data_IF_195834228856
#
_entry.id   IF_195834228856
#
_cell.length_a   1.000
_cell.length_b   1.000
_cell.length_c   1.000
_cell.angle_alpha   90.00
_cell.angle_beta   90.00
_cell.angle_gamma   90.00
#
_symmetry.space_group_name_H-M   'P 1'
#
loop_
_entity.id
_entity.type
_entity.pdbx_description
1 polymer ?
#
# COMPACT_ATOMS: atom_id res chain seq x y z
N UNK A 1 -22.44 10.27 13.25
CA UNK A 1 -21.33 9.49 12.48
C UNK A 1 -21.76 8.54 12.27
N UNK A 2 -21.30 8.20 10.97
CA UNK A 2 -21.41 6.94 10.01
C UNK A 2 -20.66 5.58 10.91
N UNK A 3 -21.12 4.70 10.76
CA UNK A 3 -20.35 3.31 11.08
C UNK A 3 -20.08 3.15 9.31
N UNK A 4 -18.23 2.89 9.56
CA UNK A 4 -18.41 2.45 7.68
C UNK A 4 -17.91 1.18 7.85
N UNK A 5 -17.25 0.35 8.62
CA UNK A 5 -17.05 -0.86 8.74
C UNK A 5 -18.45 -1.87 9.87
N UNK A 6 -18.55 -2.84 9.23
CA UNK A 6 -19.45 -3.81 10.29
C UNK A 6 -19.10 -5.31 10.29
N UNK A 7 -19.56 -5.59 11.31
CA UNK A 7 -19.21 -7.63 11.11
C UNK A 7 -18.21 -7.82 12.12
N UNK A 8 -17.02 -8.83 11.74
CA UNK A 8 -16.54 -9.32 12.39
C UNK A 8 -15.06 -8.41 12.61
N UNK A 9 -15.13 -7.48 12.31
CA UNK A 9 -14.06 -6.81 11.99
C UNK A 9 -13.73 -5.99 13.39
N UNK A 10 -12.67 -5.45 14.34
CA UNK A 10 -12.57 -5.23 15.24
C UNK A 10 -11.24 -4.33 15.41
N UNK A 11 -10.65 -4.24 14.65
CA UNK A 11 -9.43 -3.02 14.95
C UNK A 11 -9.08 -2.67 12.97
N UNK A 12 -9.75 -1.76 12.98
CA UNK A 12 -9.77 -1.08 11.40
C UNK A 12 -8.68 -0.08 11.55
N UNK A 13 -7.58 -0.46 11.20
CA UNK A 13 -6.31 0.46 10.83
C UNK A 13 -5.91 0.98 9.67
N UNK A 14 -5.25 1.96 9.45
CA UNK A 14 -4.32 2.56 8.35
C UNK A 14 -5.49 2.85 6.50
N UNK A 15 -6.56 3.26 7.32
CA UNK A 15 -7.72 3.40 6.46
C UNK A 15 -7.27 4.97 5.26
N UNK A 16 -7.60 4.27 3.84
CA UNK A 16 -7.73 5.62 2.92
C UNK A 16 -8.36 5.69 2.44
N UNK A 17 -8.69 6.27 1.45
CA UNK A 17 -10.19 6.76 1.10
C UNK A 17 -9.59 7.19 -0.53
N UNK A 18 -10.16 6.82 -1.90
CA UNK A 18 -10.58 7.71 -2.88
C UNK A 18 -11.77 7.91 -3.76
N UNK A 19 -11.41 8.74 -4.63
CA UNK A 19 -13.41 8.75 -5.18
C UNK A 19 -13.03 8.69 -6.28
N UNK A 20 -14.31 8.29 -6.95
CA UNK A 20 -14.43 8.15 -8.33
C UNK A 20 -14.74 10.04 -9.13
N UNK A 21 -14.14 10.58 -9.47
CA UNK A 21 -14.22 12.50 -9.71
C UNK A 21 -15.93 12.27 -10.55
N UNK A 22 -16.20 11.38 -11.43
CA UNK A 22 -16.86 11.05 -12.15
C UNK A 22 -18.58 11.16 -11.84
N UNK A 23 -18.26 9.69 -10.81
CA UNK A 23 -19.66 9.40 -9.88
C UNK A 23 -19.73 10.14 -8.46
N UNK A 24 -18.17 10.14 -8.18
CA UNK A 24 -18.90 10.39 -6.77
C UNK A 24 -18.46 9.15 -5.56
N UNK A 25 -19.03 8.12 -6.23
CA UNK A 25 -18.19 6.99 -5.58
C UNK A 25 -17.39 7.00 -4.46
N UNK A 26 -17.04 6.84 -3.39
CA UNK A 26 -16.01 6.30 -2.12
C UNK A 26 -15.95 4.67 -2.34
N UNK A 27 -14.13 4.79 -2.15
CA UNK A 27 -13.43 3.05 -1.97
C UNK A 27 -13.14 3.58 -0.98
N UNK A 28 -13.19 2.98 0.30
CA UNK A 28 -12.30 2.93 1.48
C UNK A 28 -11.46 1.78 1.54
N UNK A 29 -9.81 1.49 1.61
CA UNK A 29 -9.62 0.56 1.55
C UNK A 29 -8.93 1.16 3.36
N UNK A 30 -8.56 -0.15 4.36
CA UNK A 30 -8.19 -0.48 5.65
C UNK A 30 -7.74 -1.56 5.87
N UNK A 31 -6.99 -2.13 6.58
CA UNK A 31 -6.38 -3.21 7.59
C UNK A 31 -7.51 -3.65 8.90
N UNK A 32 -6.89 -5.01 8.75
CA UNK A 32 -7.69 -5.52 9.93
C UNK A 32 -7.04 -6.78 10.77
N UNK A 33 -6.71 -7.27 11.93
CA UNK A 33 -5.68 -8.24 12.51
C UNK A 33 -6.96 -9.26 12.18
N UNK A 34 -6.79 -10.41 11.81
CA UNK A 34 -7.84 -11.73 12.02
C UNK A 34 -7.79 -12.02 13.28
N UNK A 35 -8.56 -12.20 14.29
CA UNK A 35 -9.33 -12.75 15.39
C UNK A 35 -7.85 -13.89 15.35
N UNK A 36 -7.36 -14.06 16.44
CA UNK A 36 -6.64 -14.94 16.76
C UNK A 36 -5.47 -15.79 16.35
N UNK A 37 -4.43 -14.66 15.41
CA UNK A 37 -3.49 -15.19 14.32
C UNK A 37 -2.64 -13.98 13.62
N UNK A 38 -1.40 -14.11 13.48
CA UNK A 38 -0.46 -13.22 12.72
C UNK A 38 -0.80 -12.59 11.05
N UNK A 39 -2.27 -12.62 10.99
CA UNK A 39 -2.90 -12.53 9.81
C UNK A 39 -3.96 -11.13 9.69
N UNK A 40 -3.21 -9.84 9.23
CA UNK A 40 -3.78 -9.13 8.60
C UNK A 40 -4.72 -9.29 7.44
N UNK A 41 -5.91 -9.05 7.31
CA UNK A 41 -6.48 -9.07 5.67
C UNK A 41 -6.99 -7.30 5.46
N UNK A 42 -6.73 -7.25 4.54
CA UNK A 42 -7.03 -6.13 3.48
C UNK A 42 -8.49 -6.32 3.20
N UNK A 43 -9.11 -4.88 3.40
CA UNK A 43 -10.73 -4.98 3.19
C UNK A 43 -10.62 -3.13 2.23
N UNK A 44 -12.21 -3.45 1.32
CA UNK A 44 -12.72 -2.22 0.34
C UNK A 44 -13.91 -1.94 1.64
N UNK A 45 -14.52 -0.64 1.66
CA UNK A 45 -15.81 -0.47 2.00
C UNK A 45 -16.29 0.00 0.61
N UNK A 46 -17.37 0.57 0.05
CA UNK A 46 -17.96 1.30 -1.05
C UNK A 46 -18.65 2.15 -0.42
N UNK A 47 -18.99 3.57 -0.58
CA UNK A 47 -20.11 4.05 -0.96
C UNK A 47 -20.50 4.98 -2.58
N UNK A 48 -21.82 4.32 -2.40
CA UNK A 48 -22.04 5.33 -3.61
C UNK A 48 -23.18 6.87 -3.60
N UNK A 49 -22.97 7.33 -2.43
CA UNK A 49 -24.28 8.27 -2.16
C UNK A 49 -23.05 9.57 -0.89
N UNK A 50 -22.07 9.35 -2.12
CA UNK A 50 -21.30 10.57 -1.16
C UNK A 50 -20.32 10.40 0.28
N UNK A 51 -20.50 9.61 0.95
CA UNK A 51 -19.86 8.81 2.24
C UNK A 51 -21.16 8.77 3.17
N UNK A 52 -22.71 8.88 3.17
CA UNK A 52 -23.30 8.72 3.57
C UNK A 52 -24.05 7.46 4.10
N UNK A 53 -23.34 6.61 3.50
CA UNK A 53 -23.67 5.28 3.77
C UNK A 53 -22.20 4.02 2.93
N UNK A 54 -22.42 3.07 3.51
CA UNK A 54 -21.27 2.56 3.50
C UNK A 54 -21.27 1.13 2.92
N UNK A 55 -21.27 -0.04 1.77
CA UNK A 55 -20.96 -1.32 2.28
C UNK A 55 -20.28 -2.38 3.35
N UNK A 56 -21.18 -3.43 3.35
CA UNK A 56 -20.22 -4.31 3.59
C UNK A 56 -19.16 -4.21 3.28
N UNK A 57 -17.91 -4.74 4.24
CA UNK A 57 -16.42 -4.66 4.71
C UNK A 57 -16.37 -6.16 3.87
N UNK A 58 -15.46 -6.11 1.94
CA UNK A 58 -15.19 -6.92 1.28
C UNK A 58 -13.78 -6.81 1.56
N UNK A 59 -13.62 -8.42 2.04
CA UNK A 59 -11.75 -8.74 1.94
C UNK A 59 -11.71 -9.13 0.82
N UNK A 60 -10.36 -8.16 0.48
CA UNK A 60 -9.51 -8.68 -1.02
C UNK A 60 -7.95 -8.76 -1.31
N UNK A 61 -7.43 -8.75 0.36
CA UNK A 61 -6.31 -9.51 0.02
C UNK A 61 -5.86 -9.94 1.47
N UNK A 62 -4.98 -11.08 1.69
CA UNK A 62 -4.31 -11.01 2.94
C UNK A 62 -2.71 -10.96 2.89
N UNK A 63 -1.85 -10.26 3.86
CA UNK A 63 -0.77 -10.02 4.09
C UNK A 63 0.17 -11.53 4.52
N UNK A 64 0.59 -11.99 3.73
CA UNK A 64 1.16 -13.22 3.89
C UNK A 64 2.75 -13.42 5.08
N UNK A 65 3.49 -12.10 4.87
CA UNK A 65 4.45 -11.91 5.88
C UNK A 65 4.82 -10.53 5.82
N UNK A 66 3.83 -9.59 6.57
CA UNK A 66 3.65 -8.06 6.32
C UNK A 66 5.11 -7.76 7.17
N UNK A 67 5.19 -6.45 7.00
CA UNK A 67 6.69 -6.20 7.14
C UNK A 67 6.53 -5.15 8.87
N UNK A 68 5.60 -5.02 8.81
CA UNK A 68 5.24 -4.04 10.29
C UNK A 68 3.49 -3.87 10.52
N UNK A 69 3.22 -4.69 11.68
CA UNK A 69 1.56 -4.14 12.15
C UNK A 69 1.48 -4.14 13.09
N UNK A 70 2.19 -4.44 13.93
CA UNK A 70 1.73 -3.45 15.92
C UNK A 70 3.11 -4.11 16.34
N UNK A 71 3.22 -3.55 17.06
CA UNK A 71 4.69 -3.70 17.90
C UNK A 71 4.83 -5.19 18.75
N UNK A 72 5.88 -5.89 18.92
CA UNK A 72 7.23 -6.09 18.53
C UNK A 72 7.53 -6.21 17.11
N UNK A 73 6.28 -6.53 16.09
CA UNK A 73 6.11 -7.31 15.12
C UNK A 73 6.69 -6.19 13.89
N UNK A 74 7.59 -4.77 14.26
CA UNK A 74 7.60 -3.79 13.60
C UNK A 74 9.37 -3.91 12.98
N UNK A 75 10.04 -5.13 12.89
CA UNK A 75 11.70 -4.97 13.32
C UNK A 75 11.83 -6.44 11.91
N UNK A 76 10.97 -6.77 11.40
CA UNK A 76 10.99 -7.87 10.10
C UNK A 76 11.77 -7.83 9.09
N UNK A 77 12.70 -6.60 8.41
CA UNK A 77 13.87 -6.40 7.24
C UNK A 77 15.27 -6.38 8.13
N UNK A 78 15.74 -6.56 6.89
CA UNK A 78 17.43 -6.96 6.96
C UNK A 78 18.39 -5.39 7.35
N UNK A 79 19.58 -5.07 8.10
CA UNK A 79 20.35 -4.57 8.05
C UNK A 79 20.01 -3.17 9.08
N UNK A 80 19.73 -3.58 10.36
CA UNK A 80 19.71 -3.32 11.82
C UNK A 80 18.28 -3.29 11.59
N UNK A 81 18.15 -2.92 13.25
CA UNK A 81 16.63 -2.23 14.00
C UNK A 81 16.24 -0.98 14.17
N UNK A 82 15.03 -1.21 12.78
CA UNK A 82 14.25 -0.11 12.28
C UNK A 82 12.78 -0.10 12.30
N UNK A 83 12.21 0.61 13.01
CA UNK A 83 10.67 0.66 13.16
C UNK A 83 10.06 1.04 11.71
N UNK A 84 9.73 -0.15 11.20
CA UNK A 84 9.26 0.31 9.62
C UNK A 84 7.79 0.69 9.66
N UNK A 85 7.63 1.57 8.48
CA UNK A 85 6.14 1.81 8.36
C UNK A 85 5.70 0.78 8.09
N UNK A 86 3.98 0.58 8.55
CA UNK A 86 3.01 -0.58 8.21
C UNK A 86 3.25 -1.09 6.51
N UNK A 87 2.96 -2.80 7.10
CA UNK A 87 2.36 -3.00 5.39
C UNK A 87 0.48 -2.76 5.53
N UNK A 88 0.13 -1.99 4.68
CA UNK A 88 -1.30 -1.21 4.94
C UNK A 88 -1.95 -1.19 3.14
N UNK A 89 -3.07 -1.35 2.85
CA UNK A 89 -3.85 -0.77 1.90
C UNK A 89 -3.42 0.62 1.15
N UNK A 90 -2.92 0.81 -0.18
CA UNK A 90 -2.78 2.01 -0.75
C UNK A 90 -3.76 2.21 -2.09
N UNK A 91 -5.24 2.61 -1.82
CA UNK A 91 -5.95 2.73 -2.90
C UNK A 91 -5.40 4.00 -3.54
N UNK A 92 -5.68 3.72 -5.30
CA UNK A 92 -5.73 4.71 -6.00
C UNK A 92 -6.57 4.33 -7.28
N UNK A 93 -7.91 4.98 -7.81
CA UNK A 93 -8.81 5.13 -8.80
C UNK A 93 -8.49 5.82 -10.00
N UNK A 94 -8.48 4.76 -11.00
CA UNK A 94 -8.06 5.28 -12.65
C UNK A 94 -9.33 5.40 -13.47
N UNK A 95 -9.72 6.43 -13.34
CA UNK A 95 -11.07 6.78 -14.27
C UNK A 95 -10.87 6.36 -15.98
N UNK A 96 -9.73 5.90 -16.02
CA UNK A 96 -9.39 5.98 -17.52
C UNK A 96 -10.18 4.35 -17.94
N UNK A 97 -9.61 3.33 -16.94
CA UNK A 97 -10.15 2.11 -16.98
C UNK A 97 -10.93 1.31 -16.06
N UNK A 98 -11.29 2.21 -15.08
CA UNK A 98 -12.31 1.92 -14.48
C UNK A 98 -11.96 1.06 -13.20
N UNK A 99 -10.42 1.00 -12.75
CA UNK A 99 -9.60 0.02 -11.84
C UNK A 99 -9.88 0.86 -10.51
N UNK A 100 -9.63 0.39 -9.54
CA UNK A 100 -9.15 0.59 -8.26
C UNK A 100 -8.14 -0.11 -8.13
N UNK A 101 -7.05 0.25 -8.08
CA UNK A 101 -5.72 -0.49 -7.92
C UNK A 101 -5.43 -0.28 -6.25
N UNK A 102 -4.57 -1.04 -6.06
CA UNK A 102 -4.05 -1.02 -4.24
C UNK A 102 -2.85 -2.03 -4.64
N UNK A 103 -2.00 -1.28 -3.83
CA UNK A 103 -0.65 -1.26 -3.86
C UNK A 103 -0.82 -1.43 -1.95
N UNK A 104 0.52 -2.42 -1.61
CA UNK A 104 0.72 -2.72 -0.39
C UNK A 104 2.06 -3.18 -0.42
N UNK A 105 2.69 -3.28 0.83
CA UNK A 105 3.87 -4.03 0.97
C UNK A 105 4.14 -5.43 1.64
N UNK A 106 4.66 -6.49 1.50
CA UNK A 106 4.77 -7.60 2.09
C UNK A 106 5.99 -8.39 1.95
N UNK A 107 6.66 -9.36 2.92
CA UNK A 107 7.81 -9.66 2.93
C UNK A 107 7.95 -10.83 1.36
N UNK A 108 8.48 -10.62 0.36
CA UNK A 108 8.49 -12.01 -0.75
C UNK A 108 9.98 -12.45 -0.79
N UNK A 109 10.85 -13.76 -0.82
CA UNK A 109 12.02 -14.36 -0.75
C UNK A 109 13.48 -13.26 0.68
N UNK A 110 12.36 -12.72 1.66
CA UNK A 110 13.46 -12.45 2.74
C UNK A 110 13.67 -11.04 2.36
N UNK A 111 12.81 -10.01 1.27
CA UNK A 111 12.60 -8.81 1.42
C UNK A 111 12.26 -8.05 0.96
N UNK A 112 11.31 -7.06 1.45
CA UNK A 112 9.72 -6.12 1.72
C UNK A 112 9.88 -5.96 -0.11
N UNK A 113 8.70 -6.15 -0.67
CA UNK A 113 8.35 -5.98 -2.05
C UNK A 113 7.25 -4.69 -2.13
N UNK A 114 6.80 -4.09 -3.20
CA UNK A 114 5.42 -3.53 -3.59
C UNK A 114 4.97 -4.97 -4.12
N UNK A 115 3.27 -5.17 -3.74
CA UNK A 115 2.41 -5.90 -4.40
C UNK A 115 1.34 -5.08 -5.01
N UNK A 116 1.25 -4.89 -6.09
CA UNK A 116 0.08 -4.53 -6.62
C UNK A 116 -1.23 -5.70 -7.32
N UNK A 117 -2.21 -5.37 -6.85
CA UNK A 117 -3.46 -5.52 -6.88
C UNK A 117 -4.74 -4.36 -7.62
N UNK A 118 -5.74 -5.19 -8.44
CA UNK A 118 -7.23 -4.24 -8.47
C UNK A 118 -8.06 -5.44 -9.13
N UNK A 119 -9.01 -4.21 -8.86
CA UNK A 119 -10.42 -4.53 -9.47
C UNK A 119 -11.48 -3.53 -10.17
N UNK A 120 -12.01 -3.79 -11.06
CA UNK A 120 -12.97 -3.37 -12.28
C UNK A 120 -13.95 -2.97 -11.33
N UNK A 121 -14.06 -1.56 -11.30
CA UNK A 121 -15.34 -0.85 -9.81
C UNK A 121 -16.58 -1.45 -10.34
N UNK A 122 -17.15 -2.01 -11.85
CA UNK A 122 -17.91 -2.60 -11.66
C UNK A 122 -18.37 -4.06 -11.08
N UNK A 123 -17.54 -4.59 -10.83
CA UNK A 123 -17.64 -5.63 -9.84
C UNK A 123 -15.75 -5.10 -8.73
N UNK A 124 -16.40 -5.09 -8.00
CA UNK A 124 -15.89 -4.77 -6.60
C UNK A 124 -15.22 -6.31 -5.71
N UNK A 125 -16.03 -7.43 -6.48
CA UNK A 125 -15.79 -8.70 -5.67
C UNK A 125 -14.64 -9.36 -6.57
N UNK A 126 -14.26 -9.22 -7.56
CA UNK A 126 -13.27 -10.16 -8.32
C UNK A 126 -11.76 -8.84 -8.40
N UNK A 127 -11.05 -9.43 -7.60
CA UNK A 127 -9.53 -8.88 -7.66
C UNK A 127 -8.77 -9.58 -8.40
N UNK A 128 -7.64 -9.20 -9.05
CA UNK A 128 -6.69 -9.73 -9.56
C UNK A 128 -5.40 -10.51 -8.89
N UNK A 129 -4.99 -11.75 -9.00
CA UNK A 129 -3.78 -11.85 -8.17
C UNK A 129 -2.51 -10.94 -8.05
N UNK A 130 -2.20 -10.42 -6.64
CA UNK A 130 -1.07 -9.59 -6.41
C UNK A 130 0.06 -9.98 -6.86
N UNK A 131 0.63 -9.19 -7.85
CA UNK A 131 2.02 -9.44 -8.46
C UNK A 131 2.83 -7.80 -7.80
N UNK A 132 4.34 -8.19 -7.67
CA UNK A 132 5.70 -7.83 -7.55
C UNK A 132 5.43 -6.50 -8.35
N UNK A 133 5.95 -5.32 -7.97
CA UNK A 133 5.49 -4.20 -8.81
C UNK A 133 6.78 -3.20 -8.91
N UNK A 134 7.70 -2.52 -9.66
CA UNK A 134 8.67 -1.67 -9.54
C UNK A 134 9.92 -2.65 -8.42
N UNK A 135 10.75 -3.75 -8.91
CA UNK A 135 10.98 -4.25 -8.15
C UNK A 135 12.54 -4.18 -8.11
N UNK A 136 13.53 -3.92 -6.90
CA UNK A 136 14.79 -3.70 -6.37
C UNK A 136 15.71 -4.51 -5.80
N UNK A 137 16.65 -3.75 -5.71
CA UNK A 137 17.81 -5.08 -5.17
C UNK A 137 18.18 -4.92 -3.44
N UNK A 138 16.92 -3.68 -2.73
CA UNK A 138 16.76 -3.35 -1.78
C UNK A 138 15.23 -3.84 -1.09
N UNK A 139 14.86 -3.93 0.00
CA UNK A 139 13.80 -3.17 0.53
C UNK A 139 13.23 -2.21 0.21
N UNK A 140 11.65 -2.12 -0.45
CA UNK A 140 11.10 -1.23 -0.94
C UNK A 140 9.45 -1.23 0.16
N UNK A 141 9.46 -0.27 1.01
CA UNK A 141 8.12 -0.20 1.98
C UNK A 141 7.80 1.21 1.87
N UNK A 142 6.50 1.70 2.64
CA UNK A 142 5.90 2.50 2.65
C UNK A 142 5.73 3.26 1.62
N UNK A 143 5.19 2.71 0.52
CA UNK A 143 3.86 2.52 -0.93
C UNK A 143 3.11 3.56 -0.48
N UNK A 144 3.53 4.53 -1.28
CA UNK A 144 1.92 5.87 -1.54
C UNK A 144 1.93 5.60 -3.49
N UNK A 145 0.88 5.73 -3.49
CA UNK A 145 0.16 5.23 -4.85
C UNK A 145 -0.28 6.22 -5.34
N UNK A 146 -0.75 6.90 -6.70
CA UNK A 146 -1.63 7.88 -7.34
C UNK A 146 -1.77 7.31 -9.26
N UNK A 147 -2.82 7.71 -9.66
CA UNK A 147 -3.02 7.31 -10.78
C UNK A 147 -3.40 8.64 -11.81
N UNK A 148 -2.61 9.29 -12.57
CA UNK A 148 -2.57 10.85 -13.41
C UNK A 148 -3.73 10.47 -14.28
N UNK A 149 -5.48 11.13 -13.91
CA UNK A 149 -6.02 11.18 -14.45
C UNK A 149 -6.57 10.61 -15.99
N UNK A 150 -5.59 11.68 -17.07
CA UNK A 150 -5.83 11.60 -18.43
C UNK A 150 -5.11 10.84 -19.12
N UNK A 151 -4.23 9.71 -18.64
CA UNK A 151 -3.51 8.57 -18.96
C UNK A 151 -3.80 7.40 -17.86
N UNK A 152 -3.97 7.40 -16.96
CA UNK A 152 -4.12 5.96 -16.26
C UNK A 152 -2.65 5.53 -16.07
N UNK A 153 -1.82 6.54 -15.91
CA UNK A 153 -0.19 6.05 -15.41
C UNK A 153 0.20 5.95 -14.15
N UNK A 154 0.33 5.15 -13.59
CA UNK A 154 0.85 5.12 -12.27
C UNK A 154 1.95 5.35 -11.66
N UNK A 155 1.87 6.40 -10.66
CA UNK A 155 2.74 6.65 -9.66
C UNK A 155 2.70 6.32 -8.59
N UNK A 156 4.37 5.92 -8.21
CA UNK A 156 4.51 5.24 -7.02
C UNK A 156 5.68 5.97 -6.07
N UNK A 157 5.70 6.45 -5.03
CA UNK A 157 6.67 6.74 -4.53
C UNK A 157 6.96 5.89 -3.20
N UNK A 158 8.87 5.32 -2.88
CA UNK A 158 8.57 3.94 -1.88
C UNK A 158 10.28 4.64 -0.98
N UNK A 159 9.92 4.25 0.37
CA UNK A 159 10.97 4.47 0.76
C UNK A 159 11.75 3.11 0.15
N UNK A 160 12.97 3.27 -0.05
CA UNK A 160 13.86 2.37 -0.70
C UNK A 160 15.02 2.00 0.00
N UNK A 161 15.69 1.04 -0.20
CA UNK A 161 16.95 0.73 0.69
C UNK A 161 17.91 0.02 -0.11
N UNK A 162 17.78 -0.08 -1.64
CA UNK A 162 18.32 -0.60 -2.78
C UNK A 162 19.57 0.26 -3.02
N UNK A 163 19.99 1.66 -2.78
CA UNK A 163 21.40 1.82 -2.61
C UNK A 163 22.04 2.15 -1.76
N UNK A 164 21.98 1.64 -0.57
CA UNK A 164 22.64 1.21 0.46
C UNK A 164 23.21 -0.20 1.06
N UNK A 165 22.61 -1.18 0.15
CA UNK A 165 22.51 -2.87 0.94
C UNK A 165 22.03 -2.80 1.60
N UNK A 166 20.50 -2.22 2.01
CA UNK A 166 20.08 -2.54 2.98
C UNK A 166 20.01 -1.65 4.31
N UNK A 167 21.16 -0.63 4.22
CA UNK A 167 21.61 -0.32 5.18
C UNK A 167 20.98 1.63 6.06
N UNK A 168 20.69 1.95 4.63
CA UNK A 168 20.18 3.66 4.76
C UNK A 168 18.61 3.24 4.15
N UNK A 169 18.06 4.70 4.62
CA UNK A 169 16.79 4.92 3.44
C UNK A 169 17.25 5.90 2.31
N UNK A 170 16.85 5.65 1.37
CA UNK A 170 16.22 6.66 -0.21
C UNK A 170 14.36 6.50 0.19
N UNK A 171 14.42 7.88 -0.99
CA UNK A 171 13.40 7.94 -1.91
C UNK A 171 12.83 7.67 -3.22
N UNK A 172 12.96 6.77 -3.95
CA UNK A 172 12.36 6.28 -4.77
C UNK A 172 11.09 6.61 -5.41
N UNK A 173 11.00 7.31 -6.81
CA UNK A 173 9.94 7.26 -7.40
C UNK A 173 9.83 6.71 -8.77
N UNK A 174 8.34 5.60 -8.60
CA UNK A 174 8.80 5.20 -9.93
C UNK A 174 7.16 5.09 -11.09
N UNK A 175 7.32 4.95 -12.47
CA UNK A 175 6.02 5.12 -12.70
C UNK A 175 5.62 4.19 -13.48
N UNK A 176 4.38 3.95 -14.27
CA UNK A 176 4.39 2.77 -15.00
C UNK A 176 3.04 3.29 -16.35
N UNK A 177 3.17 3.09 -17.17
CA UNK A 177 2.07 3.82 -18.46
C UNK A 177 1.43 2.46 -18.84
N UNK A 178 1.60 1.20 -18.25
CA UNK A 178 0.91 0.40 -18.85
C UNK A 178 0.31 -0.71 -17.77
N UNK A 179 -0.17 -0.22 -16.59
CA UNK A 179 -1.05 -0.95 -16.08
C UNK A 179 -0.34 -1.81 -14.96
N UNK A 180 0.89 -1.47 -14.52
CA UNK A 180 2.14 -1.97 -13.87
C UNK A 180 2.72 -3.08 -14.58
N UNK A 181 2.85 -3.25 -15.33
CA UNK A 181 3.83 -3.89 -16.27
C UNK A 181 5.34 -4.21 -16.17
N UNK A 182 5.16 -2.74 -16.82
CA UNK A 182 7.12 -2.00 -16.64
C UNK A 182 6.76 -0.64 -15.77
N UNK A 183 8.36 -0.30 -15.28
CA UNK A 183 8.38 0.50 -14.40
C UNK A 183 9.51 1.32 -14.78
N UNK A 184 9.48 2.36 -14.71
CA UNK A 184 10.91 3.48 -14.70
C UNK A 184 11.19 3.76 -13.54
N UNK A 185 12.22 3.64 -12.62
CA UNK A 185 12.18 4.46 -11.61
C UNK A 185 13.67 5.04 -11.14
N UNK A 186 13.10 6.01 -10.66
CA UNK A 186 14.45 7.35 -9.77
C UNK A 186 14.51 7.26 -8.67
N UNK A 187 15.45 7.70 -8.52
CA UNK A 187 16.25 7.86 -6.85
C UNK A 187 15.74 9.33 -7.33
N UNK A 188 15.23 9.39 -5.69
CA UNK A 188 14.62 11.46 -5.39
C UNK A 188 16.01 11.81 -4.70
N UNK A 189 16.10 11.04 -3.61
CA UNK A 189 17.14 11.57 -2.80
C UNK A 189 18.71 11.08 -3.01
N UNK A 190 19.29 12.39 -3.24
CA UNK A 190 20.41 12.49 -3.94
C UNK A 190 21.67 12.51 -3.39
N UNK A 191 21.19 13.53 -2.13
CA UNK A 191 22.21 13.65 -1.32
C UNK A 191 22.00 13.33 0.25
N UNK A 192 22.76 12.18 0.95
CA UNK A 192 22.59 11.63 2.16
C UNK A 192 23.57 12.62 3.22
N UNK A 193 22.96 13.62 3.64
CA UNK A 193 23.11 14.22 5.18
C UNK A 193 23.03 13.18 5.96
N UNK A 194 23.76 12.52 6.78
CA UNK A 194 23.79 11.40 7.88
C UNK A 194 23.74 12.15 9.15
N UNK A 195 22.10 12.17 9.50
CA UNK A 195 21.18 12.93 10.69
C UNK A 195 21.60 11.98 11.49
N UNK A 196 23.23 11.40 12.22
CA UNK A 196 23.31 10.99 13.50
C UNK A 196 23.17 12.25 14.59
N UNK A 197 22.10 12.16 15.09
CA UNK A 197 22.00 12.60 16.39
C UNK A 197 22.70 11.48 17.35
N UNK A 198 23.85 12.88 17.49
CA UNK A 198 24.86 11.81 18.76
C UNK A 198 23.77 12.43 19.99
N UNK A 199 23.51 12.08 20.50
CA UNK A 199 23.08 11.72 21.95
C UNK A 199 24.39 11.46 22.66
N UNK A 200 24.83 11.58 22.89
CA UNK A 200 25.63 11.98 24.51
C UNK A 200 26.19 13.10 24.78
N UNK A 201 26.26 13.53 25.85
CA UNK A 201 27.44 12.97 27.24
C UNK A 201 26.47 11.64 27.63
#
# INVERSE_FOLDING_TARGET
PVKVSSGSVRSDQDARVVVDPATGYAYLTFDNSVQGGKGTAMFVSVSTDRGATWSKSLRFATFQNPVCLYPPYCFNISGSQFRAPGSYPVPAFDPTTGRLYVAYTDIVDGKAQILLTYAHVSDITQWSTPVIVAPASGDRINVELSVEPGSGRLDFMTNDRSYSGNTLFDVSYSTSADGGKTWATTRVTTNLEVYFGSVTP
#
